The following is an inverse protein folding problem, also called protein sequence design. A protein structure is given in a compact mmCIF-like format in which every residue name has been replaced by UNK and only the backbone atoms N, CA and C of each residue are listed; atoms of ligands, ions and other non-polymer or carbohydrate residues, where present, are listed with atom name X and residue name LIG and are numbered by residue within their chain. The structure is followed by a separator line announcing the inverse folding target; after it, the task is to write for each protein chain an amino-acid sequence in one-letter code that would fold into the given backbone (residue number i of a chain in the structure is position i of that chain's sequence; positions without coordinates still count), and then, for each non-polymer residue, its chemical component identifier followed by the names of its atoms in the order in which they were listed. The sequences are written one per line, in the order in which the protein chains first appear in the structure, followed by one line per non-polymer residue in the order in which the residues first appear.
data_IF_855950580010
#
_entry.id   IF_855950580010
#
_cell.length_a   1.000
_cell.length_b   1.000
_cell.length_c   1.000
_cell.angle_alpha   90.00
_cell.angle_beta   90.00
_cell.angle_gamma   90.00
#
_symmetry.space_group_name_H-M   'P 1'
#
loop_
_entity.id
_entity.type
_entity.pdbx_description
1 polymer ?
#
# COMPACT_ATOMS: atom_id res chain seq x y z
N UNK A 1 -3.03 9.15 17.29
CA UNK A 1 -2.61 9.56 18.44
C UNK A 1 -3.25 9.66 19.68
N UNK A 2 -3.38 8.10 19.95
CA UNK A 2 -3.99 7.56 20.68
C UNK A 2 -2.70 7.12 22.13
N UNK A 3 -1.71 7.78 21.98
CA UNK A 3 -0.93 7.71 23.31
C UNK A 3 -0.54 9.07 24.19
N UNK A 4 -1.44 9.51 24.42
CA UNK A 4 -1.20 9.83 26.10
C UNK A 4 -2.37 10.16 26.70
N UNK A 5 -2.35 9.38 27.59
CA UNK A 5 -3.42 9.44 28.68
C UNK A 5 -3.85 11.01 29.31
N UNK A 6 -4.70 11.10 28.25
CA UNK A 6 -5.38 12.37 28.75
C UNK A 6 -6.63 12.24 28.07
N UNK A 7 -7.34 12.78 29.75
CA UNK A 7 -9.15 12.58 29.19
C UNK A 7 -9.54 13.08 28.12
N UNK A 8 -10.69 12.86 28.18
CA UNK A 8 -11.82 13.74 26.75
C UNK A 8 -11.46 15.39 27.23
N UNK A 9 -11.62 15.70 28.26
CA UNK A 9 -11.65 17.48 28.36
C UNK A 9 -10.15 17.59 28.27
N UNK A 10 -8.82 17.06 28.35
CA UNK A 10 -7.75 17.52 28.21
C UNK A 10 -7.37 17.99 26.54
N UNK A 11 -7.81 16.43 26.21
CA UNK A 11 -7.83 16.66 24.45
C UNK A 11 -8.72 18.24 23.99
N UNK A 12 -9.52 18.07 24.31
CA UNK A 12 -10.57 19.47 23.94
C UNK A 12 -9.93 20.41 23.97
N UNK A 13 -9.46 20.74 25.29
CA UNK A 13 -8.55 22.29 26.15
C UNK A 13 -7.25 21.90 24.75
N UNK A 14 -6.81 21.16 24.74
CA UNK A 14 -5.66 21.02 23.77
C UNK A 14 -5.47 21.56 22.37
N UNK A 15 -6.49 20.78 21.61
CA UNK A 15 -7.23 20.87 20.48
C UNK A 15 -7.46 22.49 19.80
N UNK A 16 -8.48 22.90 21.20
CA UNK A 16 -8.88 24.42 21.36
C UNK A 16 -7.66 25.30 21.54
N UNK A 17 -6.55 24.79 22.33
CA UNK A 17 -5.62 26.25 22.13
C UNK A 17 -4.69 26.52 20.98
N UNK A 18 -4.74 25.52 20.18
CA UNK A 18 -4.01 25.28 18.74
C UNK A 18 -4.88 25.99 17.18
N UNK A 19 -6.21 25.69 18.04
CA UNK A 19 -6.33 27.10 16.72
C UNK A 19 -6.17 28.79 16.62
N UNK A 20 -6.15 28.82 15.41
CA UNK A 20 -5.63 29.99 15.16
C UNK A 20 -6.71 31.02 14.35
N UNK A 21 -7.07 32.43 14.49
CA UNK A 21 -7.13 33.10 14.00
C UNK A 21 -9.30 32.75 13.77
N UNK A 22 -9.58 32.43 12.04
CA UNK A 22 -10.75 32.21 12.21
C UNK A 22 -11.55 31.03 12.45
N UNK A 23 -10.37 30.16 12.84
CA UNK A 23 -10.56 28.71 13.78
C UNK A 23 -10.84 28.55 14.82
N UNK A 24 -10.20 29.70 15.77
CA UNK A 24 -10.54 29.95 16.88
C UNK A 24 -11.81 30.65 16.79
N UNK A 25 -11.84 31.82 16.31
CA UNK A 25 -13.14 32.88 16.40
C UNK A 25 -14.55 31.51 15.69
N UNK A 26 -14.28 31.07 15.22
CA UNK A 26 -15.51 29.93 15.10
C UNK A 26 -15.74 29.00 15.76
N UNK A 27 -14.99 28.30 16.48
CA UNK A 27 -14.79 28.06 17.46
C UNK A 27 -15.75 28.19 18.75
N UNK A 28 -15.37 29.92 19.05
CA UNK A 28 -15.81 30.28 20.32
C UNK A 28 -17.29 30.82 19.73
N UNK A 29 -18.08 30.84 18.56
CA UNK A 29 -19.16 31.17 18.35
C UNK A 29 -20.33 29.96 18.42
N UNK A 30 -19.75 28.54 18.22
CA UNK A 30 -20.00 27.39 18.51
C UNK A 30 -20.13 27.35 20.15
N UNK A 31 -18.96 27.51 20.91
CA UNK A 31 -19.40 27.23 21.76
C UNK A 31 -20.15 28.02 22.99
N UNK A 32 -20.78 29.47 22.48
CA UNK A 32 -21.48 30.53 23.01
C UNK A 32 -22.94 29.46 22.20
N UNK A 33 -23.53 28.67 21.62
CA UNK A 33 -24.55 28.34 21.35
C UNK A 33 -24.89 26.96 22.03
N UNK A 34 -23.94 26.41 22.74
CA UNK A 34 -23.98 24.68 23.03
C UNK A 34 -23.88 24.81 24.75
N UNK A 35 -24.34 24.47 24.93
CA UNK A 35 -24.34 23.57 26.63
C UNK A 35 -23.02 23.52 26.93
N UNK A 36 -22.28 23.72 27.74
CA UNK A 36 -21.67 23.09 28.55
C UNK A 36 -21.08 21.75 28.90
N UNK A 37 -21.89 21.25 29.32
CA UNK A 37 -22.40 19.64 29.22
C UNK A 37 -22.21 18.85 27.87
N UNK A 38 -22.68 19.79 26.76
CA UNK A 38 -21.94 19.01 25.72
C UNK A 38 -20.84 19.19 24.83
N UNK A 39 -20.00 19.77 25.75
CA UNK A 39 -18.51 20.43 25.17
C UNK A 39 -17.86 18.93 25.30
N UNK A 40 -18.09 17.85 24.31
CA UNK A 40 -16.89 16.77 24.40
C UNK A 40 -16.20 16.85 23.21
N UNK A 41 -14.86 16.08 23.42
CA UNK A 41 -13.90 15.73 22.56
C UNK A 41 -14.75 15.59 20.95
N UNK A 42 -15.73 14.84 20.87
CA UNK A 42 -16.54 14.05 20.07
C UNK A 42 -17.11 15.06 19.19
N UNK A 43 -17.69 15.85 20.07
CA UNK A 43 -18.72 17.20 19.77
C UNK A 43 -17.80 17.85 18.90
N UNK A 44 -16.93 18.50 19.45
CA UNK A 44 -15.59 19.14 19.14
C UNK A 44 -15.43 18.49 17.50
N UNK A 45 -14.56 17.22 17.57
CA UNK A 45 -14.20 16.95 16.31
C UNK A 45 -15.11 15.99 15.22
N UNK A 46 -16.38 16.67 16.01
CA UNK A 46 -17.47 16.50 14.18
C UNK A 46 -17.81 17.60 14.06
N UNK A 47 -17.84 18.61 14.74
CA UNK A 47 -17.67 20.31 14.23
C UNK A 47 -16.75 20.37 13.38
N UNK A 48 -15.81 20.06 13.99
CA UNK A 48 -14.59 20.84 13.41
C UNK A 48 -14.25 19.79 11.79
N UNK A 49 -14.67 18.81 12.06
CA UNK A 49 -14.66 17.97 10.64
C UNK A 49 -15.84 18.45 9.89
N UNK A 50 -16.61 19.20 10.01
CA UNK A 50 -18.04 19.06 9.35
C UNK A 50 -17.53 20.92 8.89
N UNK A 51 -17.46 21.31 9.77
CA UNK A 51 -16.90 22.76 8.90
C UNK A 51 -15.17 22.50 7.92
N UNK A 52 -14.42 21.99 8.47
CA UNK A 52 -13.32 21.66 8.16
C UNK A 52 -13.02 20.87 6.91
N UNK A 53 -13.62 19.82 6.65
CA UNK A 53 -13.74 18.47 6.18
C UNK A 53 -14.47 18.82 5.17
N UNK A 54 -14.61 18.85 4.10
CA UNK A 54 -15.81 18.87 3.20
C UNK A 54 -16.56 17.46 3.21
N UNK A 55 -17.98 17.69 3.04
CA UNK A 55 -17.93 16.41 2.39
C UNK A 55 -17.71 15.73 0.99
N UNK A 56 -17.29 16.60 0.39
CA UNK A 56 -16.74 16.21 -1.32
C UNK A 56 -15.32 16.02 -0.69
N UNK A 57 -14.65 16.11 0.40
CA UNK A 57 -13.21 15.48 0.18
C UNK A 57 -13.78 14.24 0.60
N UNK A 58 -14.22 14.14 1.58
CA UNK A 58 -14.74 12.93 2.72
C UNK A 58 -15.11 11.63 1.10
N UNK A 59 -15.87 12.16 0.63
CA UNK A 59 -16.27 11.56 -0.73
C UNK A 59 -15.50 10.99 -1.20
N UNK A 60 -14.71 12.26 -1.48
CA UNK A 60 -13.51 11.79 -2.51
C UNK A 60 -12.31 10.69 -1.86
N UNK A 61 -12.15 10.32 -1.07
CA UNK A 61 -11.42 9.39 -0.48
C UNK A 61 -11.79 8.48 -0.06
N UNK A 62 -13.22 8.52 0.42
CA UNK A 62 -13.82 6.95 -0.09
C UNK A 62 -14.18 6.17 -1.51
N UNK A 63 -14.62 7.40 -1.95
CA UNK A 63 -14.00 6.87 -3.68
C UNK A 63 -12.62 6.53 -3.73
N UNK A 64 -11.86 6.90 -3.52
CA UNK A 64 -10.45 6.71 -3.65
C UNK A 64 -10.09 5.21 -2.99
N UNK A 65 -10.81 4.66 -1.97
CA UNK A 65 -10.85 3.55 -1.33
C UNK A 65 -11.31 2.66 -2.01
N UNK A 66 -12.49 2.78 -2.51
CA UNK A 66 -13.17 1.67 -3.41
C UNK A 66 -12.27 1.08 -4.32
N UNK A 67 -11.65 2.04 -4.89
CA UNK A 67 -11.09 1.71 -6.57
C UNK A 67 -9.31 1.28 -6.27
N UNK A 68 -8.85 1.30 -4.77
CA UNK A 68 -7.72 0.83 -4.40
C UNK A 68 -7.55 -0.64 -4.71
N UNK A 69 -6.18 -0.69 -5.85
CA UNK A 69 -5.57 -1.86 -5.90
C UNK A 69 -4.09 -1.89 -5.52
N UNK A 70 -3.62 -2.92 -5.32
CA UNK A 70 -1.95 -3.32 -5.31
C UNK A 70 -1.09 -2.74 -5.98
N UNK A 71 -1.75 -2.58 -7.61
CA UNK A 71 -1.34 -2.17 -8.24
C UNK A 71 0.72 -2.28 -9.07
N UNK A 72 1.08 -1.72 -8.74
CA UNK A 72 2.46 -2.03 -9.24
C UNK A 72 3.04 -1.05 -8.15
N UNK A 73 2.95 -1.06 -6.61
CA UNK A 73 3.16 -0.74 -5.44
C UNK A 73 3.58 -2.45 -4.68
N UNK A 74 4.25 -2.44 -4.13
CA UNK A 74 5.02 -3.22 -3.20
C UNK A 74 3.53 -3.81 -1.70
N UNK A 75 3.57 -4.74 -1.89
CA UNK A 75 2.26 -5.16 -0.24
C UNK A 75 2.46 -4.13 0.91
N UNK A 76 3.71 -4.11 1.12
CA UNK A 76 3.74 -2.58 2.20
C UNK A 76 3.24 -1.62 1.89
N UNK A 77 3.66 -0.54 0.46
CA UNK A 77 3.06 0.51 0.58
C UNK A 77 1.62 0.28 0.27
N UNK A 78 1.00 -0.83 -0.68
CA UNK A 78 -0.38 -1.08 -0.30
C UNK A 78 -1.17 -0.93 0.86
N UNK A 79 -0.64 -1.61 1.69
CA UNK A 79 -0.96 -1.80 3.22
C UNK A 79 -1.09 -0.44 3.85
N UNK A 80 -0.03 0.31 3.65
CA UNK A 80 -0.08 1.46 4.03
C UNK A 80 -0.92 2.64 3.90
N UNK A 81 -1.34 2.73 2.10
CA UNK A 81 -2.48 3.10 1.48
C UNK A 81 -4.08 3.12 2.39
N UNK A 82 -4.25 1.21 2.06
CA UNK A 82 -5.06 1.24 2.41
C UNK A 82 -5.54 1.01 4.23
N UNK A 83 -4.64 1.09 4.95
CA UNK A 83 -5.08 1.86 6.12
C UNK A 83 -5.56 3.44 6.27
N UNK A 84 -4.65 3.57 5.35
CA UNK A 84 -4.91 5.39 5.41
C UNK A 84 -6.14 5.64 4.66
N UNK A 85 -6.54 5.08 3.80
CA UNK A 85 -8.01 5.63 3.18
C UNK A 85 -9.14 4.89 4.07
N UNK A 86 -8.96 3.75 4.82
CA UNK A 86 -9.60 2.59 5.38
C UNK A 86 -11.11 3.53 6.42
N UNK A 87 -9.71 4.72 7.16
CA UNK A 87 -10.53 5.65 7.98
C UNK A 87 -11.86 6.31 7.32
N UNK A 88 -12.11 6.67 5.93
CA UNK A 88 -13.12 7.57 5.55
C UNK A 88 -13.74 5.98 4.87
N UNK A 89 -14.25 4.83 4.82
CA UNK A 89 -14.89 4.13 4.69
C UNK A 89 -15.41 2.78 5.61
N UNK A 90 -15.21 3.31 6.85
CA UNK A 90 -15.31 2.43 8.14
C UNK A 90 -16.51 1.32 8.42
N UNK A 91 -17.51 1.34 7.48
CA UNK A 91 -19.04 1.24 7.31
C UNK A 91 -18.63 -0.16 6.33
N UNK A 92 -17.15 0.20 5.30
CA UNK A 92 -17.35 -1.52 4.33
C UNK A 92 -16.22 -2.07 5.34
N UNK A 93 -15.32 -2.07 5.98
CA UNK A 93 -13.94 -2.70 6.42
C UNK A 93 -13.77 -2.41 7.88
N UNK A 94 -15.40 -2.85 8.68
CA UNK A 94 -15.37 -2.09 9.82
C UNK A 94 -14.68 -3.75 10.64
N UNK A 95 -14.69 -4.94 10.26
CA UNK A 95 -14.41 -5.92 10.80
C UNK A 95 -12.70 -6.14 10.17
N UNK A 96 -11.84 -7.21 10.80
CA UNK A 96 -10.49 -7.75 10.76
C UNK A 96 -10.51 -8.49 9.34
N UNK A 97 -12.02 -9.48 9.24
CA UNK A 97 -12.65 -10.33 8.75
C UNK A 97 -12.71 -9.32 6.91
N UNK A 98 -13.42 -8.11 7.10
CA UNK A 98 -13.71 -7.30 6.05
C UNK A 98 -13.05 -6.78 5.65
N UNK A 99 -12.12 -6.53 6.58
CA UNK A 99 -10.48 -6.09 5.89
C UNK A 99 -9.75 -6.58 4.81
N UNK A 100 -9.43 -8.53 5.06
CA UNK A 100 -8.88 -9.72 4.85
C UNK A 100 -9.41 -9.62 3.35
N UNK A 101 -10.97 -9.70 3.04
CA UNK A 101 -11.62 -9.67 2.00
C UNK A 101 -11.59 -8.52 1.14
N UNK A 102 -11.19 -7.18 1.83
CA UNK A 102 -11.02 -6.00 0.89
C UNK A 102 -9.44 -5.98 -0.03
N UNK A 103 -8.58 -6.44 1.23
CA UNK A 103 -7.42 -5.86 0.87
C UNK A 103 -7.33 -7.12 0.37
N UNK A 104 -7.57 -8.58 0.02
CA UNK A 104 -7.15 -9.12 -0.67
C UNK A 104 -7.45 -9.64 -2.32
N UNK A 105 -8.94 -8.59 -2.31
CA UNK A 105 -9.48 -8.30 -3.86
C UNK A 105 -8.69 -7.44 -4.60
N UNK A 106 -8.47 -6.39 -3.90
CA UNK A 106 -6.87 -5.28 -4.38
C UNK A 106 -5.81 -6.03 -4.53
N UNK A 107 -5.21 -7.11 -3.91
CA UNK A 107 -4.38 -7.80 -4.69
C UNK A 107 -3.74 -7.94 -6.06
N UNK A 108 -2.24 -7.82 -6.55
CA UNK A 108 -2.53 -7.91 -7.94
C UNK A 108 -2.72 -10.24 -7.74
N UNK A 109 -3.26 -10.45 -8.95
CA UNK A 109 -3.66 -11.91 -9.63
C UNK A 109 -2.53 -12.96 -9.15
N UNK A 110 -1.35 -12.57 -9.44
CA UNK A 110 -0.33 -13.53 -8.62
C UNK A 110 0.23 -13.75 -7.62
N UNK A 111 -0.77 -12.90 -6.40
CA UNK A 111 -0.54 -12.95 -5.56
C UNK A 111 -1.90 -13.19 -4.63
N UNK A 112 -3.04 -13.05 -5.40
CA UNK A 112 -4.23 -13.20 -4.93
C UNK A 112 -4.26 -14.99 -5.25
N UNK A 113 -3.62 -15.50 -6.14
CA UNK A 113 -3.88 -16.39 -6.39
C UNK A 113 -3.47 -17.77 -5.11
N UNK A 114 -2.20 -17.47 -4.39
CA UNK A 114 -1.52 -17.80 -3.47
C UNK A 114 -2.17 -17.72 -1.91
N UNK A 115 -2.89 -16.54 -1.93
CA UNK A 115 -3.49 -16.20 -0.61
C UNK A 115 -4.79 -16.67 -0.60
N UNK A 116 -5.45 -16.36 -1.84
CA UNK A 116 -7.26 -16.35 -1.37
C UNK A 116 -7.39 -18.31 -0.91
N UNK A 117 -6.60 -19.50 -1.31
CA UNK A 117 -6.83 -20.40 -1.01
C UNK A 117 -6.35 -20.85 0.80
N UNK A 118 -6.12 -19.56 1.26
CA UNK A 118 -5.79 -19.71 2.36
C UNK A 118 -6.62 -19.17 3.77
N UNK A 119 -7.89 -18.41 3.04
CA UNK A 119 -8.93 -18.32 3.97
C UNK A 119 -8.39 -17.44 5.04
N UNK A 120 -7.96 -16.35 5.01
CA UNK A 120 -7.26 -15.78 6.71
C UNK A 120 -8.35 -14.86 7.10
N UNK A 121 -8.43 -14.82 7.96
CA UNK A 121 -9.31 -14.04 9.08
C UNK A 121 -8.85 -12.94 9.77
N UNK A 122 -7.74 -12.99 10.44
CA UNK A 122 -7.39 -11.95 10.89
C UNK A 122 -6.28 -10.99 9.62
N UNK A 123 -6.23 -10.04 10.22
CA UNK A 123 -5.63 -8.43 8.79
C UNK A 123 -4.44 -9.01 9.11
N UNK A 124 -3.63 -9.05 10.13
CA UNK A 124 -1.98 -8.66 10.41
C UNK A 124 -1.55 -9.79 9.63
N UNK A 125 -2.52 -11.15 10.36
CA UNK A 125 -1.51 -12.40 9.63
C UNK A 125 -1.58 -12.39 8.11
N UNK A 126 -2.65 -11.96 7.25
CA UNK A 126 -3.25 -12.08 5.80
C UNK A 126 -2.01 -10.86 5.39
N UNK A 127 -1.43 -9.81 6.25
CA UNK A 127 -1.30 -8.93 5.42
C UNK A 127 0.87 -9.82 5.11
N UNK A 128 1.28 -10.04 6.36
CA UNK A 128 2.56 -10.59 6.57
C UNK A 128 2.56 -12.20 5.44
N UNK A 129 1.67 -12.81 5.14
CA UNK A 129 1.50 -14.18 4.32
C UNK A 129 1.50 -13.04 3.19
N UNK A 130 0.93 -12.47 2.43
CA UNK A 130 1.06 -11.23 1.26
C UNK A 130 2.63 -10.60 1.34
N UNK A 131 3.15 -10.34 2.03
CA UNK A 131 4.87 -9.69 2.01
C UNK A 131 5.44 -11.05 1.71
N UNK A 132 4.90 -11.91 2.59
CA UNK A 132 5.96 -13.04 1.99
C UNK A 132 5.73 -14.34 0.60
N UNK A 133 4.09 -14.12 -0.04
CA UNK A 133 4.48 -14.63 -1.13
C UNK A 133 4.81 -12.85 -2.13
N UNK A 134 5.10 -11.79 -2.26
CA UNK A 134 5.62 -10.77 -2.90
C UNK A 134 6.67 -11.33 -3.08
N UNK A 135 7.66 -11.52 -2.13
CA UNK A 135 9.39 -11.61 -1.83
C UNK A 135 9.34 -13.25 -2.78
N UNK A 136 8.47 -14.30 -2.71
CA UNK A 136 8.64 -15.88 -3.03
C UNK A 136 8.41 -14.93 -4.66
N UNK A 137 7.34 -14.51 -4.90
CA UNK A 137 7.14 -13.89 -6.47
C UNK A 137 8.73 -13.44 -7.00
N UNK A 138 9.04 -12.33 -5.83
CA UNK A 138 10.43 -11.70 -6.91
C UNK A 138 11.37 -12.49 -7.09
N UNK A 139 11.70 -13.23 -6.24
CA UNK A 139 13.06 -14.17 -6.54
C UNK A 139 12.26 -15.05 -7.72
N UNK A 140 11.78 -16.36 -7.88
CA UNK A 140 11.15 -16.59 -8.74
C UNK A 140 11.48 -15.77 -10.46
N UNK A 141 11.10 -14.56 -10.29
CA UNK A 141 11.45 -14.10 -11.56
C UNK A 141 12.67 -13.17 -11.40
N UNK A 142 13.60 -12.82 -10.98
CA UNK A 142 14.92 -13.15 -10.50
C UNK A 142 15.55 -14.51 -11.32
N UNK A 143 15.59 -15.74 -10.54
CA UNK A 143 15.87 -16.55 -10.94
C UNK A 143 15.45 -17.03 -12.97
N UNK A 144 14.51 -17.12 -13.03
CA UNK A 144 14.09 -16.98 -14.22
C UNK A 144 14.62 -16.15 -15.59
N UNK A 145 15.36 -14.71 -15.40
CA UNK A 145 15.87 -13.89 -15.50
C UNK A 145 17.05 -14.12 -16.01
N UNK A 146 18.01 -14.72 -14.45
CA UNK A 146 19.68 -15.03 -14.57
C UNK A 146 19.38 -16.25 -15.54
N UNK A 147 18.68 -16.94 -15.49
CA UNK A 147 18.42 -18.09 -16.66
C UNK A 147 18.34 -18.01 -18.30
N UNK A 148 17.42 -17.16 -18.83
CA UNK A 148 17.82 -16.20 -19.59
C UNK A 148 18.66 -15.63 -20.37
N UNK A 149 19.48 -14.80 -19.03
CA UNK A 149 20.18 -14.74 -19.27
C UNK A 149 21.69 -15.44 -19.68
N UNK A 150 21.48 -16.61 -19.29
CA UNK A 150 23.07 -17.46 -19.54
C UNK A 150 22.87 -18.40 -20.84
N UNK A 151 21.57 -18.44 -21.17
CA UNK A 151 20.85 -18.88 -22.40
C UNK A 151 21.57 -18.16 -23.79
N UNK A 152 20.74 -16.71 -23.56
CA UNK A 152 21.55 -15.79 -24.62
C UNK A 152 23.11 -15.98 -24.98
N UNK A 153 24.11 -16.05 -23.53
CA UNK A 153 25.36 -16.16 -23.83
C UNK A 153 26.02 -17.52 -24.25
N UNK A 154 25.36 -18.82 -24.30
CA UNK A 154 25.29 -19.81 -24.60
C UNK A 154 25.45 -19.84 -26.72
N UNK A 155 24.20 -18.94 -27.33
CA UNK A 155 24.08 -19.27 -28.46
C UNK A 155 25.12 -18.16 -29.64
N UNK A 156 26.11 -17.50 -28.81
CA UNK A 156 27.09 -16.36 -29.49
C UNK A 156 28.47 -16.75 -29.96
N UNK A 157 28.50 -18.41 -29.66
CA UNK A 157 30.10 -18.81 -30.22
C UNK A 157 29.77 -20.06 -30.73
N UNK A 158 29.52 -20.31 -31.77
CA UNK A 158 29.50 -21.67 -32.94
C UNK A 158 30.25 -20.99 -34.00
N UNK A 159 31.17 -20.24 -34.12
CA UNK A 159 32.01 -19.73 -35.22
C UNK A 159 32.79 -21.20 -35.99
N UNK A 160 32.28 -21.99 -36.78
CA UNK A 160 32.71 -23.18 -37.24
C UNK A 160 33.84 -22.56 -38.20
N UNK A 161 35.18 -22.08 -37.69
CA UNK A 161 36.34 -22.13 -38.44
C UNK A 161 36.67 -23.47 -38.86
N UNK A 162 36.14 -23.79 -39.94
CA UNK A 162 36.89 -24.79 -40.59
C UNK A 162 38.27 -24.35 -41.51
N UNK A 163 39.42 -24.76 -41.06
CA UNK A 163 41.01 -24.62 -41.32
C UNK A 163 40.98 -25.37 -42.48
N UNK A 164 41.37 -24.45 -43.48
CA UNK A 164 42.17 -25.09 -44.72
C UNK A 164 43.40 -25.32 -44.64
N UNK A 165 43.92 -26.46 -44.30
CA UNK A 165 45.18 -27.08 -44.03
C UNK A 165 45.82 -27.09 -45.65
N UNK A 166 47.34 -25.74 -45.95
CA UNK A 166 47.59 -25.60 -46.72
C UNK A 166 48.63 -26.52 -46.79
N UNK A 167 48.93 -27.72 -47.75
CA UNK A 167 50.22 -28.89 -47.79
C UNK A 167 51.52 -27.78 -48.52
N UNK A 168 52.25 -27.50 -48.00
CA UNK A 168 53.71 -27.70 -48.90
C UNK A 168 53.84 -28.52 -49.77
N UNK A 169 54.45 -27.90 -51.00
CA UNK A 169 55.07 -29.19 -52.10
C UNK A 169 56.47 -28.53 -51.99
N UNK A 170 57.53 -29.68 -52.11
CA UNK A 170 59.07 -29.36 -51.90
C UNK A 170 59.34 -29.40 -53.57
N UNK A 171 60.79 -28.99 -53.55
CA UNK A 171 61.03 -28.96 -54.95
C UNK A 171 61.97 -30.52 -55.42
N UNK A 172 61.94 -30.52 -56.70
CA UNK A 172 63.14 -31.30 -57.45
C UNK A 172 62.97 -32.74 -57.47
N UNK A 173 63.73 -33.84 -58.25
CA UNK A 173 64.28 -33.19 -59.29
C UNK A 173 64.25 -33.73 -61.01
N UNK A 174 64.43 -33.73 -61.77
CA UNK A 174 65.25 -33.83 -62.97
C UNK A 174 65.53 -33.13 -64.04
#
# INVERSE_FOLDING_TARGET
MDDLDCTAEQKLKGAVSLLRDEAYQWWLTVREGTQADCMTWDFFKAFFQGKYVGASYVDARSKEFLNLVQGNKSVAEYEAEFLRLSRYARGIVATDYERCVWFEDGLRDELRVLIALQQERNFATLIEKAKIAEEVKRFERQNRDKDRGKNKRGFGSTGFSGGFQKRPRLDGPA
#
